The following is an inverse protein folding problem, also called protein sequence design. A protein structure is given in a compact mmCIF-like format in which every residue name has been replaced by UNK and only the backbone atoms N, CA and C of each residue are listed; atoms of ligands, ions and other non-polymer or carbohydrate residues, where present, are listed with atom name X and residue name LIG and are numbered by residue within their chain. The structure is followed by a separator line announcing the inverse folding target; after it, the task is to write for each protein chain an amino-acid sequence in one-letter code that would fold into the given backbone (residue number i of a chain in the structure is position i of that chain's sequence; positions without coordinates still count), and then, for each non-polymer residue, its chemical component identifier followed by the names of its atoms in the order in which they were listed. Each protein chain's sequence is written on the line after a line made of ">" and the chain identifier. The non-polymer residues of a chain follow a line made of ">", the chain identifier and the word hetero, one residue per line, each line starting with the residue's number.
data_IF_999695312761
#
_entry.id   IF_999695312761
#
_cell.length_a   1.000
_cell.length_b   1.000
_cell.length_c   1.000
_cell.angle_alpha   90.00
_cell.angle_beta   90.00
_cell.angle_gamma   90.00
#
_symmetry.space_group_name_H-M   'P 1'
#
loop_
_entity.id
_entity.type
_entity.pdbx_description
1 polymer ?
#
# COMPACT_ATOMS: atom_id res chain seq x y z
N UNK A 1 -21.29 20.63 -48.34
CA UNK A 1 -21.85 21.70 -47.02
C UNK A 1 -21.72 20.44 -46.00
N UNK A 2 -23.09 19.18 -45.88
CA UNK A 2 -23.50 18.81 -44.81
C UNK A 2 -22.58 17.95 -44.45
N UNK A 3 -20.91 17.32 -45.21
CA UNK A 3 -20.60 16.22 -44.74
C UNK A 3 -19.68 16.80 -43.91
N UNK A 4 -18.83 18.41 -44.56
CA UNK A 4 -17.85 18.64 -43.51
C UNK A 4 -18.29 19.49 -42.26
N UNK A 5 -19.55 19.62 -42.02
CA UNK A 5 -20.39 20.06 -41.20
C UNK A 5 -19.82 19.03 -39.85
N UNK A 6 -20.72 17.83 -40.55
CA UNK A 6 -20.68 16.83 -39.58
C UNK A 6 -19.34 16.38 -39.13
N UNK A 7 -18.02 16.23 -40.14
CA UNK A 7 -16.70 15.98 -39.39
C UNK A 7 -16.06 16.76 -38.89
N UNK A 8 -16.68 18.30 -38.55
CA UNK A 8 -16.43 19.14 -37.62
C UNK A 8 -17.03 18.82 -36.74
N UNK A 9 -18.00 18.42 -36.40
CA UNK A 9 -18.64 18.25 -34.75
C UNK A 9 -18.40 17.01 -33.97
N UNK A 10 -18.08 16.06 -35.25
CA UNK A 10 -17.13 14.92 -34.50
C UNK A 10 -15.84 15.20 -33.81
N UNK A 11 -15.15 15.71 -34.59
CA UNK A 11 -13.98 16.58 -33.78
C UNK A 11 -13.65 17.25 -32.75
N UNK A 12 -14.74 18.34 -32.33
CA UNK A 12 -14.96 18.93 -31.81
C UNK A 12 -15.63 17.97 -30.60
N UNK A 13 -16.30 17.29 -30.37
CA UNK A 13 -16.56 16.39 -29.66
C UNK A 13 -15.55 15.39 -29.07
N UNK A 14 -14.34 14.94 -29.96
CA UNK A 14 -13.56 13.86 -29.35
C UNK A 14 -12.68 15.18 -28.71
N UNK A 15 -12.35 16.42 -28.81
CA UNK A 15 -11.65 17.41 -28.10
C UNK A 15 -12.13 17.84 -26.78
N UNK A 16 -13.95 17.21 -26.65
CA UNK A 16 -14.11 17.68 -25.37
C UNK A 16 -13.89 16.21 -24.34
N UNK A 17 -13.47 15.00 -24.51
CA UNK A 17 -13.31 14.26 -23.89
C UNK A 17 -12.26 14.50 -22.83
N UNK A 18 -12.62 14.54 -21.38
CA UNK A 18 -11.39 14.08 -20.46
C UNK A 18 -10.19 13.79 -20.65
N UNK A 19 -9.33 14.12 -20.98
CA UNK A 19 -8.10 13.77 -21.16
C UNK A 19 -7.55 12.63 -19.74
N UNK A 20 -8.41 13.23 -18.78
CA UNK A 20 -8.17 12.27 -16.98
C UNK A 20 -9.50 12.12 -16.84
N UNK A 21 -9.11 10.17 -16.46
CA UNK A 21 -10.14 9.58 -15.99
C UNK A 21 -10.23 10.61 -14.13
N UNK A 22 -11.48 11.42 -13.79
CA UNK A 22 -11.63 11.97 -12.43
C UNK A 22 -10.92 10.69 -11.55
N UNK A 23 -10.29 11.12 -10.94
CA UNK A 23 -10.13 10.60 -10.18
C UNK A 23 -11.19 10.28 -9.01
N UNK A 24 -11.71 9.08 -8.61
CA UNK A 24 -12.79 8.73 -7.49
C UNK A 24 -12.21 8.17 -6.48
N UNK A 25 -12.49 9.04 -5.56
CA UNK A 25 -11.70 9.11 -4.21
C UNK A 25 -13.63 8.24 -3.35
N UNK A 26 -12.99 6.76 -2.79
CA UNK A 26 -13.85 5.57 -2.34
C UNK A 26 -13.71 6.35 -0.57
N UNK A 27 -14.54 5.48 0.16
CA UNK A 27 -14.86 5.79 1.62
C UNK A 27 -13.43 5.89 2.17
N UNK A 28 -13.42 6.20 3.45
CA UNK A 28 -12.02 6.20 4.43
C UNK A 28 -12.50 4.78 5.05
N UNK A 29 -11.54 3.89 4.90
CA UNK A 29 -11.79 2.29 5.40
C UNK A 29 -9.84 2.63 6.84
N UNK A 30 -10.57 2.58 8.18
CA UNK A 30 -9.26 2.26 9.23
C UNK A 30 -8.92 1.46 9.03
N UNK A 31 -7.24 0.84 9.00
CA UNK A 31 -6.64 0.03 9.18
C UNK A 31 -5.83 0.17 10.56
N UNK A 32 -6.41 -0.73 11.27
CA UNK A 32 -6.02 -0.65 12.72
C UNK A 32 -6.54 -1.81 13.52
N UNK A 33 -5.85 -2.44 14.24
CA UNK A 33 -6.72 -4.16 15.19
C UNK A 33 -6.85 -3.43 16.32
N UNK A 34 -6.37 -2.58 17.19
CA UNK A 34 -6.99 -2.29 18.14
C UNK A 34 -7.30 -0.93 18.71
N UNK A 35 -7.47 0.07 17.55
CA UNK A 35 -7.42 1.34 17.97
C UNK A 35 -5.86 1.98 18.84
N UNK A 36 -6.95 3.18 19.73
CA UNK A 36 -5.22 3.86 20.34
C UNK A 36 -4.51 2.89 21.32
N UNK A 37 -4.60 1.91 21.08
CA UNK A 37 -4.23 0.77 22.26
C UNK A 37 -2.94 0.47 21.26
N UNK A 38 -3.17 -0.08 20.03
CA UNK A 38 -1.91 -0.22 19.23
C UNK A 38 -1.70 0.69 17.93
N UNK A 39 -1.25 2.00 18.68
CA UNK A 39 -1.22 2.63 17.31
C UNK A 39 -0.53 2.22 16.29
N UNK A 40 -0.79 2.80 14.69
CA UNK A 40 -0.08 2.39 13.81
C UNK A 40 1.10 3.83 13.02
N UNK A 41 2.25 3.27 12.82
CA UNK A 41 3.03 4.58 12.73
C UNK A 41 3.84 4.39 11.18
N UNK A 42 4.43 4.89 10.54
CA UNK A 42 5.30 5.17 9.46
C UNK A 42 5.30 3.52 8.23
N UNK A 43 4.02 4.60 7.84
CA UNK A 43 3.40 3.49 6.84
C UNK A 43 3.56 3.59 5.18
N UNK A 44 3.73 2.73 5.08
CA UNK A 44 4.16 2.39 3.24
C UNK A 44 3.67 1.94 2.69
N UNK A 45 2.49 2.16 1.81
CA UNK A 45 1.93 1.77 0.90
C UNK A 45 2.39 1.27 -0.16
N UNK A 46 2.03 0.13 -1.16
CA UNK A 46 2.53 -0.38 -2.86
C UNK A 46 1.20 -1.06 -3.28
N UNK A 47 1.27 -0.85 -4.24
CA UNK A 47 0.33 -1.66 -5.57
C UNK A 47 1.11 -2.19 -6.47
N UNK A 48 0.29 -3.84 -6.39
CA UNK A 48 1.09 -4.59 -8.13
C UNK A 48 0.79 -3.72 -8.88
N UNK A 49 1.41 -3.50 -9.61
CA UNK A 49 1.94 -2.60 -11.02
C UNK A 49 1.24 -2.99 -12.10
N UNK A 50 0.91 -4.71 -11.79
CA UNK A 50 -0.44 -5.72 -13.06
C UNK A 50 -1.74 -5.39 -12.65
N UNK A 51 -2.00 -5.16 -11.29
CA UNK A 51 -3.29 -5.48 -10.56
C UNK A 51 -3.47 -4.05 -9.90
N UNK A 52 -4.67 -3.46 -9.82
CA UNK A 52 -4.45 -2.55 -8.67
C UNK A 52 -5.26 -2.70 -7.47
N UNK A 53 -5.49 -3.70 -7.49
CA UNK A 53 -6.53 -4.12 -6.37
C UNK A 53 -6.05 -4.95 -5.54
N UNK A 54 -4.62 -5.52 -5.75
CA UNK A 54 -3.57 -5.99 -4.73
C UNK A 54 -2.23 -4.71 -4.39
N UNK A 55 -2.33 -4.93 -3.05
CA UNK A 55 -1.76 -3.76 -2.29
C UNK A 55 -1.05 -4.53 -1.22
N UNK A 56 0.00 -3.66 -0.84
CA UNK A 56 1.03 -4.22 0.49
C UNK A 56 0.93 -2.69 1.46
N UNK A 57 0.79 -2.93 2.80
CA UNK A 57 1.48 -2.02 3.44
C UNK A 57 2.38 -2.24 4.36
N UNK A 58 3.72 -2.20 4.62
CA UNK A 58 4.60 -2.30 5.49
C UNK A 58 4.32 -0.73 7.06
N UNK A 59 4.09 -1.58 7.55
CA UNK A 59 3.68 -0.57 8.86
C UNK A 59 4.62 -0.81 10.71
N UNK A 60 4.82 0.61 11.15
CA UNK A 60 5.44 0.34 12.51
C UNK A 60 4.14 0.12 13.93
N UNK A 61 3.87 -1.01 13.74
CA UNK A 61 2.95 -1.29 15.18
C UNK A 61 3.36 -1.40 16.91
N UNK A 62 2.99 -0.32 17.32
CA UNK A 62 3.27 -0.28 19.23
C UNK A 62 2.41 -1.37 19.53
N UNK A 63 2.99 -2.23 20.10
CA UNK A 63 2.47 -3.42 21.43
C UNK A 63 2.35 -2.84 22.87
N UNK A 64 2.56 -1.43 22.71
CA UNK A 64 2.54 -1.25 24.20
C UNK A 64 2.54 0.40 23.81
N UNK A 65 1.66 0.92 25.04
CA UNK A 65 1.52 2.40 24.94
C UNK A 65 2.51 3.50 25.42
N UNK A 66 4.12 2.41 26.08
CA UNK A 66 5.08 3.42 26.06
C UNK A 66 6.07 3.36 25.48
N UNK A 67 5.64 2.62 23.74
CA UNK A 67 6.39 2.94 22.69
C UNK A 67 7.57 2.03 22.83
N UNK A 68 8.25 1.27 23.97
CA UNK A 68 9.12 0.79 24.20
C UNK A 68 8.84 -1.05 22.65
N UNK A 69 8.12 -1.19 22.89
CA UNK A 69 7.67 -2.75 22.10
C UNK A 69 7.25 -2.42 21.01
N UNK A 70 7.44 -2.78 19.44
CA UNK A 70 7.40 -2.00 17.91
C UNK A 70 7.79 -3.57 17.07
N UNK A 71 6.67 -3.76 16.58
CA UNK A 71 6.46 -5.12 15.67
C UNK A 71 6.41 -4.58 14.27
N UNK A 72 7.32 -5.23 13.34
CA UNK A 72 7.07 -5.19 11.51
C UNK A 72 5.79 -5.58 11.23
N UNK A 73 5.17 -4.75 10.94
CA UNK A 73 3.79 -5.64 10.32
C UNK A 73 3.50 -4.66 8.89
N UNK A 74 3.09 -6.32 7.92
CA UNK A 74 2.90 -6.47 6.53
C UNK A 74 1.58 -6.59 6.31
N UNK A 75 0.93 -5.95 5.95
CA UNK A 75 -1.02 -5.79 5.69
C UNK A 75 -1.04 -6.21 3.65
N UNK A 76 -1.99 -7.23 3.58
CA UNK A 76 -2.03 -7.56 2.23
C UNK A 76 -3.81 -7.18 1.88
N UNK A 77 -3.58 -6.57 0.66
CA UNK A 77 -5.00 -6.68 -0.02
C UNK A 77 -5.08 -6.83 -1.21
N UNK A 78 -6.23 -7.73 -1.75
CA UNK A 78 -6.36 -8.43 -2.81
C UNK A 78 -7.85 -7.76 -3.77
N UNK A 79 -8.34 -7.16 -3.10
CA UNK A 79 -9.80 -6.40 -3.29
C UNK A 79 -10.01 -4.92 -3.36
N UNK A 80 -8.95 -4.44 -3.62
CA UNK A 80 -8.68 -3.19 -3.81
C UNK A 80 -8.71 -2.45 -2.27
N UNK A 81 -8.17 -3.18 -1.07
CA UNK A 81 -8.51 -2.45 0.09
C UNK A 81 -9.73 -2.64 0.92
N UNK A 82 -10.65 -2.97 0.67
CA UNK A 82 -11.81 -3.66 1.06
C UNK A 82 -11.69 -4.69 2.32
N UNK A 83 -10.81 -5.43 1.88
CA UNK A 83 -10.39 -6.45 3.06
C UNK A 83 -8.64 -6.56 3.15
N UNK A 84 -8.15 -6.81 4.58
CA UNK A 84 -6.86 -6.27 4.63
C UNK A 84 -6.67 -8.18 5.48
N UNK A 85 -5.36 -8.65 5.25
CA UNK A 85 -4.67 -9.77 6.13
C UNK A 85 -3.63 -9.35 6.27
N UNK A 86 -3.40 -9.57 7.77
CA UNK A 86 -2.54 -9.27 8.76
C UNK A 86 -1.02 -10.10 9.10
N UNK A 87 -0.26 -9.68 8.66
CA UNK A 87 0.73 -10.66 9.10
C UNK A 87 2.25 -9.88 9.65
N UNK A 88 2.13 -10.52 11.06
CA UNK A 88 3.21 -9.76 12.20
C UNK A 88 5.05 -10.59 11.95
N UNK A 89 5.57 -9.62 11.53
CA UNK A 89 6.99 -10.21 10.81
C UNK A 89 8.34 -10.50 12.15
N UNK A 90 8.81 -10.82 11.54
CA UNK A 90 10.01 -11.94 12.79
C UNK A 90 11.06 -10.76 13.41
N UNK A 91 10.71 -9.59 13.25
CA UNK A 91 11.76 -8.21 13.85
C UNK A 91 10.87 -7.77 14.56
N UNK A 92 12.05 -7.01 15.63
CA UNK A 92 11.54 -6.77 17.41
C UNK A 92 12.10 -5.64 16.64
N UNK A 93 11.75 -4.28 17.56
CA UNK A 93 11.94 -2.94 18.02
C UNK A 93 12.13 -2.06 16.32
N UNK A 94 11.02 -2.19 15.72
CA UNK A 94 10.66 -1.98 14.00
C UNK A 94 11.30 -0.72 14.04
N UNK A 95 11.61 -0.69 12.64
CA UNK A 95 11.97 1.09 12.74
C UNK A 95 11.85 1.20 10.75
N UNK A 96 11.66 1.97 10.24
CA UNK A 96 11.72 2.19 8.24
C UNK A 96 10.95 0.80 7.94
N UNK A 97 9.84 0.84 7.96
CA UNK A 97 9.24 -0.38 7.18
C UNK A 97 9.54 0.36 5.79
N UNK A 98 9.30 -0.24 4.83
CA UNK A 98 8.97 -0.18 3.27
C UNK A 98 8.96 -1.54 2.59
N UNK A 99 8.05 -1.15 1.32
CA UNK A 99 7.26 -2.06 0.50
C UNK A 99 7.54 -2.09 -0.75
N UNK A 100 7.23 -3.11 -1.54
CA UNK A 100 7.08 -3.02 -3.14
C UNK A 100 6.52 -4.35 -3.44
N UNK A 101 5.75 -4.09 -4.54
CA UNK A 101 5.13 -5.77 -4.94
C UNK A 101 5.57 -5.70 -6.45
N UNK A 102 6.06 -6.59 -6.80
CA UNK A 102 6.74 -6.91 -7.97
C UNK A 102 5.62 -6.92 -8.97
N UNK A 103 6.18 -7.08 -10.87
CA UNK A 103 5.33 -7.89 -11.68
C UNK A 103 4.92 -9.10 -11.50
N UNK A 104 5.67 -9.77 -11.10
CA UNK A 104 5.44 -11.45 -10.44
C UNK A 104 4.02 -11.67 -9.61
N UNK A 105 3.53 -10.27 -9.00
CA UNK A 105 3.03 -10.80 -7.67
C UNK A 105 3.29 -10.87 -6.39
N UNK A 106 4.96 -10.76 -6.40
CA UNK A 106 5.65 -11.35 -5.08
C UNK A 106 6.20 -9.99 -4.10
N UNK A 107 5.25 -9.69 -2.66
CA UNK A 107 5.93 -8.72 -2.32
C UNK A 107 7.50 -9.07 -1.62
N UNK A 108 7.90 -7.90 -2.00
CA UNK A 108 9.43 -7.08 -0.62
C UNK A 108 9.10 -6.42 0.05
N UNK A 109 9.46 -6.81 1.14
CA UNK A 109 9.25 -5.90 2.37
C UNK A 109 11.13 -5.34 3.50
N UNK A 110 11.21 -4.80 3.62
CA UNK A 110 12.55 -4.00 3.79
C UNK A 110 12.43 -3.68 5.53
N UNK A 111 12.87 -3.28 6.10
CA UNK A 111 12.73 -3.05 7.98
C UNK A 111 14.04 -3.23 8.28
N UNK A 112 13.93 -1.87 9.23
CA UNK A 112 14.92 -2.23 9.97
C UNK A 112 14.24 -2.81 11.33
N UNK A 113 15.46 -2.99 12.59
CA UNK A 113 14.78 -3.58 13.78
C UNK A 113 16.19 -5.32 14.52
N UNK A 114 16.14 -5.57 14.93
CA UNK A 114 16.78 -6.74 15.45
C UNK A 114 15.77 -8.37 15.50
N UNK A 115 16.80 -9.28 15.39
CA UNK A 115 16.31 -10.68 15.25
C UNK A 115 17.56 -11.77 15.49
N UNK A 116 16.85 -12.27 16.75
CA UNK A 116 17.93 -12.64 17.50
C UNK A 116 18.86 -13.80 16.63
N UNK A 117 20.30 -13.65 17.20
CA UNK A 117 21.07 -14.23 16.59
C UNK A 117 21.38 -13.69 14.84
N UNK A 118 21.96 -12.43 14.47
CA UNK A 118 21.70 -11.54 13.65
C UNK A 118 22.57 -10.42 14.14
N UNK A 119 23.43 -10.04 13.36
CA UNK A 119 23.77 -8.86 13.77
C UNK A 119 23.86 -8.02 12.77
N UNK A 120 23.20 -8.02 11.94
CA UNK A 120 22.17 -7.03 11.12
C UNK A 120 21.44 -6.05 11.52
N UNK A 121 20.79 -4.83 11.11
CA UNK A 121 19.93 -3.99 11.79
C UNK A 121 18.59 -3.94 10.44
N UNK A 122 19.21 -4.47 9.44
CA UNK A 122 18.30 -4.71 7.83
C UNK A 122 17.98 -5.90 7.59
N UNK A 123 16.45 -6.11 7.31
CA UNK A 123 16.27 -7.38 6.70
C UNK A 123 15.21 -7.27 5.87
N UNK A 124 15.51 -8.02 4.42
CA UNK A 124 14.37 -8.23 3.56
C UNK A 124 13.43 -9.57 3.90
N UNK A 125 12.37 -9.31 3.17
CA UNK A 125 11.29 -10.54 3.33
C UNK A 125 11.10 -10.91 1.63
N UNK A 126 10.43 -11.92 1.48
CA UNK A 126 9.74 -11.90 0.27
C UNK A 126 8.91 -12.83 0.58
N UNK A 127 7.61 -12.90 -0.30
CA UNK A 127 6.27 -13.73 -0.41
C UNK A 127 6.43 -15.33 -1.31
#
# INVERSE_FOLDING_TARGET
>A
MKRTALLIAVFVLMLQMPEHPAIQIGEDRLLSVDGPARPLVESHLSGDPSNPNHMLVGVIQFDSPDGNARTCVAWASFDGGQRWSRSALPVQACFDPWGVVLQDGSAIMVMGGYVPGHDDNLFLFRS
#
